data_IF_085669862761
#
_entry.id   IF_085669862761
#
_cell.length_a   1.000
_cell.length_b   1.000
_cell.length_c   1.000
_cell.angle_alpha   90.00
_cell.angle_beta   90.00
_cell.angle_gamma   90.00
#
_symmetry.space_group_name_H-M   'P 1'
#
loop_
_entity.id
_entity.type
_entity.pdbx_description
1 polymer ?
#
# COMPACT_ATOMS: atom_id res chain seq x y z
N UNK A 1 -13.96 -9.51 -13.60
CA UNK A 1 -13.53 -8.23 -12.41
C UNK A 1 -13.08 -7.43 -13.11
N UNK A 2 -13.43 -6.38 -13.26
CA UNK A 2 -12.83 -4.89 -13.24
C UNK A 2 -12.13 -4.18 -12.54
N UNK A 3 -10.83 -3.76 -12.89
CA UNK A 3 -9.96 -3.35 -12.60
C UNK A 3 -9.97 -1.58 -12.42
N UNK A 4 -10.92 -0.84 -12.22
CA UNK A 4 -11.11 0.43 -12.47
C UNK A 4 -11.53 0.98 -11.16
N UNK A 5 -10.78 2.40 -11.00
CA UNK A 5 -11.29 3.26 -9.96
C UNK A 5 -13.53 3.46 -9.66
N UNK A 6 -13.83 3.27 -10.48
CA UNK A 6 -15.16 2.87 -10.43
C UNK A 6 -15.61 1.42 -9.88
N UNK A 7 -15.07 0.45 -10.49
CA UNK A 7 -15.28 -1.27 -9.77
C UNK A 7 -14.84 -1.04 -8.46
N UNK A 8 -13.91 -0.36 -7.83
CA UNK A 8 -13.06 0.16 -6.44
C UNK A 8 -14.22 0.91 -5.40
N UNK A 9 -14.65 1.94 -6.24
CA UNK A 9 -15.90 2.42 -5.29
C UNK A 9 -16.40 1.62 -4.48
N UNK A 10 -17.15 0.70 -6.30
CA UNK A 10 -18.32 0.03 -5.81
C UNK A 10 -17.66 -1.40 -4.68
N UNK A 11 -16.89 -1.81 -4.69
CA UNK A 11 -16.23 -2.32 -4.01
C UNK A 11 -16.12 -2.10 -2.23
N UNK A 12 -16.02 -1.07 -2.21
CA UNK A 12 -15.72 0.17 -0.94
C UNK A 12 -16.99 -0.13 -0.43
N UNK A 13 -18.44 0.20 -1.53
CA UNK A 13 -19.67 0.83 -0.93
C UNK A 13 -20.24 -0.54 -0.91
N UNK A 14 -19.80 -1.84 -1.36
CA UNK A 14 -20.36 -3.46 -0.96
C UNK A 14 -19.51 -3.62 0.49
N UNK A 15 -18.42 -3.42 1.07
CA UNK A 15 -17.95 -3.71 2.18
C UNK A 15 -18.78 -3.49 3.21
N UNK A 16 -18.89 -1.65 3.30
CA UNK A 16 -19.62 -1.07 3.79
C UNK A 16 -21.21 -1.77 4.22
N UNK A 17 -21.71 -2.24 2.83
CA UNK A 17 -23.68 -2.35 2.89
C UNK A 17 -23.33 -3.69 3.44
N UNK A 18 -22.35 -4.54 3.39
CA UNK A 18 -22.03 -5.63 4.61
C UNK A 18 -21.95 -5.03 5.64
N UNK A 19 -21.70 -4.39 6.24
CA UNK A 19 -21.31 -3.92 7.75
C UNK A 19 -19.72 -4.16 7.98
N UNK A 20 -18.81 -4.21 7.02
CA UNK A 20 -17.47 -4.46 7.25
C UNK A 20 -16.63 -3.09 7.61
N UNK A 21 -16.23 -2.43 9.03
CA UNK A 21 -15.51 -1.71 9.16
C UNK A 21 -13.77 -1.73 8.39
N UNK A 22 -13.58 -0.22 7.81
CA UNK A 22 -12.30 -0.42 6.95
C UNK A 22 -11.28 0.08 7.96
N UNK A 23 -10.82 -0.96 8.52
CA UNK A 23 -9.40 -0.76 9.17
C UNK A 23 -7.89 -0.56 8.56
N UNK A 24 -7.15 -0.26 9.98
CA UNK A 24 -5.42 -0.46 9.31
C UNK A 24 -4.98 -1.50 10.32
N UNK A 25 -4.00 -1.81 10.03
CA UNK A 25 -2.77 -2.81 11.12
C UNK A 25 -2.90 -2.64 12.75
N UNK A 26 -3.17 -1.66 13.33
CA UNK A 26 -3.01 -1.10 14.21
C UNK A 26 -4.34 -1.21 15.30
N UNK A 27 -5.60 -1.22 14.45
CA UNK A 27 -6.71 -1.11 15.04
C UNK A 27 -7.91 -2.59 14.75
N UNK A 28 -7.77 -3.47 14.05
CA UNK A 28 -8.50 -4.46 12.95
C UNK A 28 -8.61 -5.16 14.57
N UNK A 29 -8.02 -5.80 15.55
CA UNK A 29 -8.64 -6.65 16.61
C UNK A 29 -9.35 -6.03 17.34
N UNK A 30 -10.01 -5.00 17.05
CA UNK A 30 -11.26 -4.19 17.90
C UNK A 30 -12.69 -4.12 17.27
N UNK A 31 -12.26 -4.90 16.03
CA UNK A 31 -13.70 -5.05 15.37
C UNK A 31 -13.96 -6.41 15.11
N UNK A 32 -15.20 -6.61 15.51
CA UNK A 32 -15.90 -8.20 15.20
C UNK A 32 -15.49 -8.18 13.65
N UNK A 33 -16.38 -7.67 12.54
CA UNK A 33 -15.91 -7.71 10.89
C UNK A 33 -15.26 -6.03 10.92
N UNK A 34 -14.05 -6.30 10.12
CA UNK A 34 -13.44 -5.91 9.79
C UNK A 34 -12.46 -5.78 8.09
N UNK A 35 -12.21 -4.92 7.11
CA UNK A 35 -11.27 -5.43 6.03
C UNK A 35 -10.62 -4.52 5.74
N UNK A 36 -9.04 -4.63 5.94
CA UNK A 36 -7.94 -4.12 5.50
C UNK A 36 -7.31 -3.85 4.23
N UNK A 37 -7.53 -2.74 3.86
CA UNK A 37 -7.28 -2.32 1.97
C UNK A 37 -5.79 -1.97 2.85
N UNK A 38 -4.85 -2.66 1.80
CA UNK A 38 -3.83 -2.82 1.56
C UNK A 38 -3.24 -2.15 -0.39
N UNK A 39 -2.01 -1.65 -0.66
CA UNK A 39 -1.50 -1.66 -2.06
C UNK A 39 -0.60 -1.73 -1.94
N UNK A 40 -0.02 -2.69 -2.84
CA UNK A 40 1.52 -2.84 -3.51
C UNK A 40 1.47 -2.21 -4.54
N UNK A 41 2.63 -0.75 -4.39
CA UNK A 41 2.82 -0.05 -5.15
C UNK A 41 4.56 -0.83 -5.90
N UNK A 42 4.18 -1.60 -6.88
CA UNK A 42 4.86 -1.88 -8.03
C UNK A 42 5.52 -1.01 -8.89
N UNK A 43 4.80 -0.22 -9.65
CA UNK A 43 5.05 0.12 -11.13
C UNK A 43 4.87 1.99 -11.17
N UNK A 44 3.61 2.47 -10.35
CA UNK A 44 3.52 3.63 -10.28
C UNK A 44 3.08 4.47 -9.17
N UNK A 45 4.27 5.46 -8.77
CA UNK A 45 3.63 6.64 -7.42
C UNK A 45 2.12 7.35 -7.53
N UNK A 46 2.49 8.18 -9.08
CA UNK A 46 0.99 8.96 -9.31
C UNK A 46 -0.02 7.94 -9.22
N UNK A 47 0.17 6.97 -9.79
CA UNK A 47 -1.47 6.02 -9.60
C UNK A 47 -1.48 5.63 -8.20
N UNK A 48 -0.95 5.23 -7.37
CA UNK A 48 -1.18 5.18 -6.00
C UNK A 48 -1.83 6.30 -5.28
N UNK A 49 -1.02 7.73 -5.54
CA UNK A 49 -1.78 8.77 -5.71
C UNK A 49 -2.92 9.21 -6.10
N UNK A 50 -3.40 9.02 -6.97
CA UNK A 50 -5.16 8.96 -7.93
C UNK A 50 -5.51 7.95 -7.00
N UNK A 51 -5.54 7.33 -6.41
CA UNK A 51 -5.79 5.80 -5.31
C UNK A 51 -6.51 6.53 -4.48
N UNK A 52 -5.25 6.92 -3.58
CA UNK A 52 -5.53 7.16 -2.37
C UNK A 52 -6.02 8.64 -2.11
N UNK A 53 -6.10 9.56 -3.14
CA UNK A 53 -7.27 10.83 -3.43
C UNK A 53 -8.69 10.25 -3.55
N UNK A 54 -8.60 9.14 -4.24
CA UNK A 54 -9.91 8.93 -4.16
C UNK A 54 -10.38 8.37 -3.23
N UNK A 55 -9.73 7.38 -1.89
CA UNK A 55 -10.13 6.82 -1.32
C UNK A 55 -10.19 7.86 0.08
N UNK A 56 -9.33 8.97 0.08
CA UNK A 56 -9.71 10.05 0.89
C UNK A 56 -11.16 10.61 1.11
N UNK A 57 -11.62 10.90 -0.08
CA UNK A 57 -12.54 11.56 -0.90
C UNK A 57 -13.79 10.24 0.16
N UNK A 58 -13.47 8.88 -0.12
CA UNK A 58 -14.80 8.34 0.13
C UNK A 58 -14.85 8.16 1.94
N UNK A 59 -14.02 8.65 2.45
CA UNK A 59 -13.31 8.54 3.77
C UNK A 59 -12.85 7.49 3.86
N UNK A 60 -11.99 6.80 3.60
CA UNK A 60 -11.70 5.64 3.40
C UNK A 60 -10.00 5.25 3.58
N UNK A 61 -9.34 4.64 5.12
CA UNK A 61 -7.69 4.77 5.11
C UNK A 61 -7.63 3.05 4.58
N UNK A 62 -5.97 3.37 4.24
CA UNK A 62 -5.55 2.29 3.66
C UNK A 62 -4.49 2.63 3.76
N UNK A 63 -3.53 1.09 3.66
CA UNK A 63 -1.77 0.95 3.55
C UNK A 63 -1.24 0.98 2.45
N UNK A 64 -0.18 2.48 1.67
CA UNK A 64 0.75 1.68 0.50
C UNK A 64 1.87 1.04 1.00
N UNK A 65 2.73 0.11 0.29
CA UNK A 65 3.48 -0.42 0.30
C UNK A 65 4.36 -0.01 -0.53
N UNK A 66 5.19 0.51 -0.54
CA UNK A 66 6.28 1.35 -1.47
C UNK A 66 7.38 0.02 -2.23
N UNK A 67 7.83 -0.18 -3.06
CA UNK A 67 9.15 -1.17 -3.45
C UNK A 67 10.08 -0.03 -3.76
N UNK A 68 11.67 -0.56 -2.70
CA UNK A 68 12.17 -0.18 -3.13
C UNK A 68 13.09 -0.31 -4.17
N UNK A 69 13.56 -1.16 -4.53
CA UNK A 69 14.26 -1.69 -5.27
C UNK A 69 13.50 -2.31 -6.61
N UNK A 70 13.12 -1.47 -7.85
CA UNK A 70 12.40 -1.84 -8.84
C UNK A 70 12.82 -0.28 -10.20
N UNK A 71 12.39 -0.93 -11.35
CA UNK A 71 12.86 -0.55 -13.00
C UNK A 71 12.20 0.63 -12.88
N UNK A 72 10.64 0.37 -12.26
CA UNK A 72 9.49 2.02 -12.39
C UNK A 72 9.87 3.07 -11.82
N UNK A 73 9.97 3.22 -11.39
CA UNK A 73 10.30 4.53 -10.29
C UNK A 73 11.81 4.74 -9.52
N UNK A 74 12.27 5.72 -8.99
CA UNK A 74 12.79 5.83 -8.21
C UNK A 74 12.44 6.69 -6.54
N UNK A 75 12.37 5.89 -5.75
CA UNK A 75 11.28 6.21 -4.17
C UNK A 75 12.08 7.53 -4.04
N UNK A 76 13.79 7.85 -3.83
CA UNK A 76 14.14 9.18 -3.61
C UNK A 76 14.14 10.12 -4.29
N UNK A 77 13.44 10.49 -5.21
CA UNK A 77 12.89 11.20 -6.70
C UNK A 77 12.33 12.35 -5.78
N UNK A 78 12.86 13.56 -5.86
CA UNK A 78 11.37 14.42 -5.01
C UNK A 78 10.21 14.44 -5.32
N UNK A 79 9.58 14.14 -6.33
CA UNK A 79 8.25 13.88 -7.00
C UNK A 79 7.49 12.84 -6.23
N UNK A 80 8.39 11.44 -6.25
CA UNK A 80 7.93 10.18 -5.66
C UNK A 80 8.16 10.69 -4.31
N UNK A 81 9.12 11.33 -3.66
CA UNK A 81 9.17 11.68 -1.85
C UNK A 81 7.56 12.50 -1.83
N UNK A 82 7.34 13.90 -2.83
CA UNK A 82 6.35 14.76 -2.51
C UNK A 82 5.02 13.82 -2.22
N UNK A 83 4.63 12.42 -3.47
CA UNK A 83 3.72 12.33 -3.86
C UNK A 83 3.33 10.93 -2.56
N UNK A 84 4.26 10.66 -1.98
CA UNK A 84 4.19 9.69 -0.57
C UNK A 84 3.73 10.58 0.58
N UNK A 85 4.17 11.91 0.99
CA UNK A 85 3.89 12.36 1.83
C UNK A 85 2.64 12.95 1.46
N UNK A 86 2.22 13.17 0.28
CA UNK A 86 0.09 13.48 0.23
C UNK A 86 -0.77 11.84 0.00
N UNK A 87 -0.06 11.31 -0.02
CA UNK A 87 -0.61 9.59 0.44
C UNK A 87 -0.62 9.63 2.14
N UNK A 88 0.71 10.31 2.63
CA UNK A 88 0.66 10.19 4.50
C UNK A 88 -0.76 11.24 4.76
N UNK A 89 -0.45 12.16 4.44
CA UNK A 89 -1.43 13.27 4.64
C UNK A 89 -3.04 13.28 4.45
N UNK A 90 -3.06 12.73 3.58
CA UNK A 90 -4.61 12.51 3.26
C UNK A 90 -4.81 11.25 4.39
N UNK A 91 -4.20 10.56 5.61
CA UNK A 91 -4.56 10.23 6.76
C UNK A 91 -4.07 8.31 5.79
N UNK A 92 -3.80 7.96 5.26
CA UNK A 92 -2.97 6.44 4.32
C UNK A 92 -1.79 6.47 5.56
N UNK A 93 -1.55 4.77 5.80
CA UNK A 93 -0.27 4.35 5.66
C UNK A 93 0.43 4.25 4.83
N UNK A 94 1.77 4.12 5.37
CA UNK A 94 3.03 3.71 4.21
C UNK A 94 3.83 3.21 4.92
N UNK A 95 3.71 1.72 4.32
CA UNK A 95 4.37 0.68 4.41
C UNK A 95 5.46 0.77 3.23
N UNK A 96 6.59 -1.25 3.93
CA UNK A 96 7.56 -0.92 3.03
C UNK A 96 7.91 -2.48 2.37
N UNK A 97 7.08 -2.49 0.79
CA UNK A 97 6.99 -2.88 0.03
C UNK A 97 8.99 -4.37 0.07
N UNK A 98 8.76 -5.36 0.39
CA UNK A 98 9.89 -5.72 0.67
C UNK A 98 10.30 -7.04 -0.41
N UNK A 99 11.27 -6.83 -1.70
CA UNK A 99 11.92 -8.10 -2.46
C UNK A 99 13.24 -8.55 -2.03
N UNK A 100 13.10 -9.58 -1.48
CA UNK A 100 13.98 -10.45 -0.86
C UNK A 100 14.98 -11.31 -1.92
N UNK A 101 14.60 -10.96 -2.98
CA UNK A 101 15.37 -11.65 -3.85
C UNK A 101 16.06 -10.95 -4.66
N UNK A 102 16.06 -9.26 -4.41
CA UNK A 102 17.01 -8.33 -4.50
C UNK A 102 18.31 -8.58 -3.75
N UNK A 103 18.18 -9.38 -3.07
CA UNK A 103 19.21 -8.98 -2.19
C UNK A 103 19.87 -10.66 -1.72
N UNK A 104 20.77 -10.80 -2.73
CA UNK A 104 21.29 -12.40 -2.95
C UNK A 104 22.87 -12.63 -1.69
N UNK A 105 23.03 -11.29 -1.20
CA UNK A 105 24.33 -11.85 -0.24
C UNK A 105 24.46 -11.48 1.15
N UNK A 106 23.48 -12.30 1.87
CA UNK A 106 23.31 -12.59 3.37
C UNK A 106 24.69 -13.54 3.67
N UNK A 107 26.13 -12.03 3.65
CA UNK A 107 27.19 -13.03 4.34
C UNK A 107 27.47 -12.56 5.80
N UNK A 108 26.35 -13.53 6.48
CA UNK A 108 26.81 -13.25 7.94
C UNK A 108 28.08 -13.74 8.46
N UNK A 109 29.19 -13.53 8.79
CA UNK A 109 30.30 -13.72 9.67
C UNK A 109 30.79 -15.16 9.11
N UNK A 110 31.16 -15.42 7.65
CA UNK A 110 32.15 -16.53 7.47
C UNK A 110 31.44 -18.10 8.11
N UNK A 111 30.82 -18.90 6.24
CA UNK A 111 30.43 -19.71 6.17
C UNK A 111 29.29 -19.87 6.06
N UNK A 112 28.89 -20.88 4.61
CA UNK A 112 27.68 -21.71 4.42
C UNK A 112 26.35 -20.63 3.61
N UNK A 113 26.21 -20.48 2.43
CA UNK A 113 25.44 -20.01 1.87
C UNK A 113 24.68 -21.56 2.17
N UNK A 114 22.78 -20.64 3.16
CA UNK A 114 21.51 -21.41 3.18
C UNK A 114 20.53 -21.01 1.59
N UNK A 115 20.98 -21.69 0.84
CA UNK A 115 19.59 -22.27 0.31
C UNK A 115 20.37 -23.09 -1.00
#
# INVERSE_FOLDING_TARGET
>A
MQFTYHAYKDLIKRLRSKQYELVGYTDYESKDQCAILRHDVDISIDKALELATLEHQENVKSTYFFLLNTDFYNIAAKGSIENIWRIHDMGHEIGLHFDETKYTDFTFGGGQNIF
#
